data_IF_970063396045
#
_entry.id   IF_970063396045
#
_cell.length_a   1.000
_cell.length_b   1.000
_cell.length_c   1.000
_cell.angle_alpha   90.00
_cell.angle_beta   90.00
_cell.angle_gamma   90.00
#
_symmetry.space_group_name_H-M   'P 1'
#
loop_
_entity.id
_entity.type
_entity.pdbx_description
1 polymer ?
#
# COMPACT_ATOMS: atom_id res chain seq x y z
N UNK A 1 26.34 15.36 -11.52
CA UNK A 1 25.87 15.34 -10.36
C UNK A 1 24.58 14.79 -10.90
N UNK A 2 23.42 14.88 -11.82
CA UNK A 2 22.65 14.23 -12.17
C UNK A 2 22.55 13.00 -12.63
N UNK A 3 23.56 12.58 -13.28
CA UNK A 3 24.15 10.71 -13.44
C UNK A 3 23.57 10.33 -12.33
N UNK A 4 24.48 10.98 -11.18
CA UNK A 4 24.67 9.83 -9.88
C UNK A 4 24.02 9.58 -9.02
N UNK A 5 23.21 11.15 -9.35
CA UNK A 5 21.20 10.01 -8.24
C UNK A 5 20.17 9.13 -9.32
N UNK A 6 20.55 9.08 -10.78
CA UNK A 6 19.58 8.60 -11.39
C UNK A 6 20.41 7.01 -11.42
N UNK A 7 21.52 6.84 -10.77
CA UNK A 7 22.25 5.53 -10.88
C UNK A 7 22.30 5.26 -9.84
N UNK A 8 21.68 5.75 -8.19
CA UNK A 8 21.58 5.70 -6.95
C UNK A 8 19.65 5.10 -7.20
N UNK A 9 19.00 5.59 -8.00
CA UNK A 9 17.84 5.05 -8.19
C UNK A 9 17.67 3.74 -9.40
N UNK A 10 18.25 3.76 -9.93
CA UNK A 10 18.32 1.97 -10.87
C UNK A 10 18.51 1.45 -9.60
N UNK A 11 19.80 1.45 -9.26
CA UNK A 11 20.36 0.84 -7.93
C UNK A 11 19.67 0.26 -7.16
N UNK A 12 18.77 0.94 -6.28
CA UNK A 12 17.39 0.77 -5.61
C UNK A 12 16.37 -0.06 -6.29
N UNK A 13 15.95 0.16 -7.46
CA UNK A 13 15.21 -0.39 -8.28
C UNK A 13 15.39 -1.83 -8.28
N UNK A 14 16.73 -2.48 -8.81
CA UNK A 14 17.36 -3.26 -8.51
C UNK A 14 17.03 -4.23 -7.75
N UNK A 15 17.78 -3.60 -6.69
CA UNK A 15 17.58 -4.07 -5.09
C UNK A 15 15.97 -4.14 -4.58
N UNK A 16 15.45 -3.56 -4.93
CA UNK A 16 13.87 -3.76 -5.00
C UNK A 16 13.38 -5.12 -5.38
N UNK A 17 13.43 -4.92 -6.66
CA UNK A 17 13.35 -6.00 -7.86
C UNK A 17 13.53 -7.75 -7.45
N UNK A 18 14.90 -7.56 -7.20
CA UNK A 18 15.52 -8.82 -6.78
C UNK A 18 14.66 -9.34 -5.28
N UNK A 19 15.00 -8.09 -4.36
CA UNK A 19 14.25 -8.48 -3.10
C UNK A 19 13.25 -8.90 -3.30
N UNK A 20 12.26 -8.08 -3.96
CA UNK A 20 10.37 -8.39 -3.88
C UNK A 20 10.18 -10.09 -4.67
N UNK A 21 10.80 -10.14 -5.36
CA UNK A 21 10.77 -11.70 -5.85
C UNK A 21 11.33 -12.93 -4.32
N UNK A 22 11.96 -12.51 -4.20
CA UNK A 22 12.64 -13.29 -2.78
C UNK A 22 11.71 -12.94 -1.46
N UNK A 23 11.30 -12.13 -1.52
CA UNK A 23 9.90 -11.76 -0.24
C UNK A 23 8.75 -12.30 -0.48
N UNK A 24 8.58 -12.61 -2.18
CA UNK A 24 6.84 -13.30 -1.90
C UNK A 24 7.76 -14.93 -2.14
N UNK A 25 8.28 -15.11 -2.81
CA UNK A 25 8.53 -16.66 -2.92
C UNK A 25 8.70 -17.14 -1.35
N UNK A 26 9.21 -16.54 -0.37
CA UNK A 26 9.85 -17.41 0.96
C UNK A 26 8.42 -16.96 1.36
N UNK A 27 7.74 -15.85 1.56
CA UNK A 27 6.49 -15.79 1.98
C UNK A 27 5.39 -16.47 1.76
N UNK A 28 5.28 -16.90 0.31
CA UNK A 28 4.34 -18.03 0.08
C UNK A 28 4.88 -19.67 0.56
N UNK A 29 5.99 -19.99 0.67
CA UNK A 29 6.88 -21.21 1.56
C UNK A 29 6.41 -20.73 2.84
N UNK A 30 6.22 -19.91 3.37
CA UNK A 30 5.63 -19.65 5.16
C UNK A 30 4.36 -19.87 4.94
N UNK A 31 3.44 -19.00 3.98
CA UNK A 31 2.20 -19.10 3.99
C UNK A 31 1.31 -20.99 4.13
N UNK A 32 2.26 -21.78 2.57
CA UNK A 32 2.17 -22.93 2.61
C UNK A 32 2.26 -23.80 4.23
N UNK A 33 3.52 -23.64 4.71
CA UNK A 33 4.03 -24.49 5.24
C UNK A 33 3.66 -24.27 6.88
N UNK A 34 3.35 -22.57 7.05
CA UNK A 34 2.52 -23.07 8.65
C UNK A 34 0.86 -22.72 9.01
N UNK A 35 0.67 -22.73 7.21
CA UNK A 35 -1.04 -23.12 7.35
C UNK A 35 -1.82 -21.59 7.62
N UNK A 36 -0.97 -20.47 7.97
CA UNK A 36 -1.85 -19.22 8.08
C UNK A 36 -2.70 -19.00 6.18
N UNK A 37 -1.88 -19.44 5.69
CA UNK A 37 -2.86 -18.94 4.50
C UNK A 37 -2.18 -18.29 3.20
N UNK A 38 -2.09 -17.75 2.25
CA UNK A 38 -2.06 -16.95 1.44
C UNK A 38 -2.37 -15.45 1.63
N UNK A 39 -3.69 -15.44 1.31
CA UNK A 39 -4.17 -14.12 2.26
C UNK A 39 -3.33 -13.25 3.28
N UNK A 40 -3.55 -14.54 4.44
CA UNK A 40 -2.83 -13.58 5.57
C UNK A 40 -1.40 -13.00 5.35
N UNK A 41 -1.02 -14.09 5.15
CA UNK A 41 0.77 -13.58 4.59
C UNK A 41 0.65 -12.15 3.94
N UNK A 42 -0.36 -12.50 2.61
CA UNK A 42 0.17 -10.98 2.14
C UNK A 42 -0.37 -9.68 2.72
N UNK A 43 -1.62 -9.94 3.52
CA UNK A 43 -2.42 -9.16 4.20
C UNK A 43 -1.20 -8.55 5.36
N UNK A 44 -0.79 -9.22 6.09
CA UNK A 44 0.06 -8.89 7.37
C UNK A 44 1.32 -8.99 7.37
N UNK A 45 2.18 -10.05 6.65
CA UNK A 45 4.04 -9.95 6.62
C UNK A 45 3.86 -9.26 5.17
N UNK A 46 3.39 -9.48 4.19
CA UNK A 46 4.34 -8.72 3.02
C UNK A 46 3.93 -6.93 2.80
N UNK A 47 2.84 -6.93 3.02
CA UNK A 47 1.94 -5.71 3.19
C UNK A 47 2.52 -4.77 4.77
N UNK A 48 2.85 -5.55 5.67
CA UNK A 48 3.84 -4.66 6.35
C UNK A 48 5.07 -4.67 6.17
N UNK A 49 6.28 -5.59 5.30
CA UNK A 49 7.23 -5.05 4.95
C UNK A 49 7.51 -4.40 3.56
N UNK A 50 6.24 -4.42 2.89
CA UNK A 50 6.11 -2.98 1.89
C UNK A 50 6.48 -1.78 2.03
N UNK A 51 5.20 -1.73 3.48
CA UNK A 51 4.52 -0.42 3.72
C UNK A 51 5.58 0.53 4.93
N UNK A 52 6.70 -0.41 5.08
CA UNK A 52 7.55 0.53 5.64
C UNK A 52 8.54 1.62 5.59
N UNK A 53 8.57 1.28 4.14
CA UNK A 53 8.94 2.75 3.60
C UNK A 53 8.06 3.93 3.88
N UNK A 54 6.82 3.64 3.08
CA UNK A 54 5.76 4.83 3.54
C UNK A 54 5.58 5.60 5.20
N UNK A 55 6.08 4.50 6.23
CA UNK A 55 6.39 4.34 7.74
C UNK A 55 7.19 5.46 8.10
N UNK A 56 8.22 4.96 7.78
CA UNK A 56 9.56 5.68 7.43
C UNK A 56 9.55 7.39 7.41
N UNK A 57 8.79 7.69 5.69
CA UNK A 57 8.71 8.58 4.90
C UNK A 57 8.16 9.71 6.08
N UNK A 58 6.96 9.36 6.73
CA UNK A 58 5.71 9.78 7.33
C UNK A 58 6.20 9.84 8.71
N UNK A 59 7.64 9.37 9.58
CA UNK A 59 7.87 9.82 10.91
C UNK A 59 9.29 10.55 10.60
N UNK A 60 9.80 10.49 9.36
CA UNK A 60 10.38 11.68 8.99
C UNK A 60 9.92 13.37 8.52
N UNK A 61 8.78 12.57 7.82
CA UNK A 61 7.84 14.24 7.67
C UNK A 61 7.62 14.86 8.53
N UNK A 62 7.12 13.93 9.62
CA UNK A 62 6.37 15.05 11.31
C UNK A 62 7.60 15.11 12.20
N UNK A 63 8.79 14.23 12.26
CA UNK A 63 9.48 14.52 13.11
C UNK A 63 10.72 15.28 12.71
N UNK A 64 11.14 15.37 11.80
CA UNK A 64 12.74 15.97 11.08
C UNK A 64 12.32 17.45 10.51
N UNK A 65 11.04 17.31 9.88
CA UNK A 65 10.54 18.59 8.55
C UNK A 65 9.43 19.17 9.29
N UNK A 66 8.23 18.66 9.83
CA UNK A 66 7.59 19.23 10.59
C UNK A 66 6.27 19.43 9.69
N UNK A 67 6.39 18.99 8.40
CA UNK A 67 5.67 18.58 6.97
C UNK A 67 4.21 17.66 7.53
N UNK A 68 3.35 18.13 8.16
CA UNK A 68 2.26 17.21 8.05
C UNK A 68 1.73 16.46 6.76
N UNK A 69 1.48 17.71 6.00
CA UNK A 69 1.34 17.24 4.53
C UNK A 69 1.51 16.81 3.64
N UNK A 70 3.10 16.17 3.86
CA UNK A 70 3.68 15.31 3.22
C UNK A 70 3.45 14.01 3.48
N UNK A 71 3.52 13.51 5.13
CA UNK A 71 2.96 12.47 5.50
C UNK A 71 1.41 12.01 5.11
N UNK A 72 0.60 12.61 5.17
CA UNK A 72 -1.04 12.23 4.96
C UNK A 72 -1.07 12.61 2.81
N UNK A 73 -0.48 13.42 2.16
CA UNK A 73 0.04 13.31 1.00
C UNK A 73 0.30 11.71 0.19
N UNK A 74 1.86 11.58 1.01
CA UNK A 74 2.63 10.01 0.93
C UNK A 74 1.45 9.24 1.05
N UNK A 75 0.48 8.99 2.25
CA UNK A 75 -0.29 7.44 2.66
C UNK A 75 -1.32 7.66 1.79
N UNK A 76 -2.53 8.84 1.55
CA UNK A 76 -3.14 8.61 0.20
C UNK A 76 -3.15 8.21 -0.84
N UNK A 77 -2.01 9.19 -1.58
CA UNK A 77 -1.05 8.70 -2.70
C UNK A 77 -0.90 7.37 -2.71
N UNK A 78 -0.47 6.56 -1.96
CA UNK A 78 0.44 5.24 -2.33
C UNK A 78 -0.93 4.40 -2.17
N UNK A 79 -2.22 4.82 -1.70
CA UNK A 79 -3.44 4.03 -1.43
C UNK A 79 -3.82 4.43 -2.60
N UNK A 80 -3.96 5.56 -3.30
CA UNK A 80 -4.11 5.37 -4.93
C UNK A 80 -3.18 4.62 -5.91
N UNK A 81 -2.08 4.46 -5.82
CA UNK A 81 -1.36 3.80 -6.61
C UNK A 81 -1.27 2.18 -6.57
N UNK A 82 -1.57 1.73 -5.35
CA UNK A 82 -1.90 0.68 -4.82
C UNK A 82 -3.47 0.02 -5.73
N UNK A 83 -3.97 0.65 -5.68
CA UNK A 83 -5.02 0.72 -6.47
C UNK A 83 -5.08 0.38 -7.82
N UNK A 84 -4.29 1.32 -8.84
CA UNK A 84 -3.32 1.66 -9.42
C UNK A 84 -2.90 0.73 -10.15
N UNK A 85 -1.95 0.30 -9.10
CA UNK A 85 -1.15 -0.96 -9.20
C UNK A 85 -1.77 -2.25 -9.63
N UNK A 86 -3.39 -2.68 -8.88
CA UNK A 86 -3.93 -3.92 -9.12
C UNK A 86 -4.85 -3.38 -10.80
N UNK A 87 -4.93 -2.42 -10.89
CA UNK A 87 -5.46 -2.56 -12.68
C UNK A 87 -4.06 -3.33 -13.33
N UNK A 88 -2.96 -2.59 -13.41
CA UNK A 88 -1.77 -2.85 -13.77
C UNK A 88 -1.93 -4.54 -13.63
N UNK A 89 -1.51 -4.96 -12.93
CA UNK A 89 -1.81 -6.81 -12.56
C UNK A 89 -2.78 -7.25 -13.35
N UNK A 90 -4.28 -6.59 -13.09
CA UNK A 90 -4.74 -7.38 -14.19
C UNK A 90 -5.05 -7.15 -15.36
N UNK A 91 -3.88 -6.28 -16.28
CA UNK A 91 -3.76 -5.63 -17.71
C UNK A 91 -2.75 -7.42 -17.56
N UNK A 92 -1.10 -7.58 -16.99
CA UNK A 92 -0.29 -8.44 -17.16
C UNK A 92 -0.50 -9.51 -17.27
N UNK A 93 -1.96 -9.74 -15.81
CA UNK A 93 -2.04 -11.46 -15.84
C UNK A 93 -2.86 -11.93 -16.88
N UNK A 94 -2.49 -13.09 -17.24
CA UNK A 94 -2.76 -14.03 -18.58
C UNK A 94 -3.64 -14.67 -18.35
N UNK A 95 -4.16 -15.35 -17.24
CA UNK A 95 -5.35 -16.29 -17.48
C UNK A 95 -6.25 -15.52 -17.04
N UNK A 96 -7.06 -14.24 -17.09
CA UNK A 96 -8.33 -13.86 -16.60
C UNK A 96 -8.46 -12.79 -16.20
N UNK A 97 -8.97 -12.38 -15.71
CA UNK A 97 -9.16 -10.68 -15.05
C UNK A 97 -8.50 -11.26 -13.61
N UNK A 98 -8.02 -10.88 -12.61
CA UNK A 98 -6.88 -10.94 -11.62
C UNK A 98 -8.32 -10.42 -10.68
N UNK A 99 -9.57 -10.02 -10.64
CA UNK A 99 -10.87 -9.56 -9.97
C UNK A 99 -11.68 -10.92 -10.39
N UNK A 100 -11.75 -11.46 -10.97
CA UNK A 100 -12.46 -12.97 -11.01
C UNK A 100 -12.00 -14.17 -10.72
N UNK A 101 -10.51 -14.13 -10.52
CA UNK A 101 -9.80 -14.77 -9.53
C UNK A 101 -9.41 -14.77 -7.89
N UNK A 102 -9.82 -13.98 -7.72
CA UNK A 102 -9.34 -13.51 -6.26
C UNK A 102 -10.49 -13.46 -5.39
N UNK A 103 -10.01 -14.24 -4.18
CA UNK A 103 -11.22 -14.63 -3.02
C UNK A 103 -12.02 -13.12 -2.56
N UNK A 104 -13.38 -14.32 -1.63
CA UNK A 104 -13.94 -13.09 -1.28
C UNK A 104 -13.78 -12.47 -0.17
N UNK A 105 -12.81 -13.06 0.93
CA UNK A 105 -11.73 -12.11 1.48
C UNK A 105 -11.11 -10.79 1.06
N UNK A 106 -10.93 -10.67 0.08
CA UNK A 106 -10.14 -9.21 -0.13
C UNK A 106 -11.62 -7.68 -0.47
N UNK A 107 -12.66 -8.46 -0.47
CA UNK A 107 -14.58 -7.54 -0.72
C UNK A 107 -14.28 -7.04 0.90
N UNK A 108 -13.93 -7.88 2.15
CA UNK A 108 -13.96 -7.23 3.29
C UNK A 108 -12.49 -6.81 3.60
N UNK A 109 -11.44 -7.23 3.01
CA UNK A 109 -10.35 -6.31 3.41
C UNK A 109 -10.38 -4.93 2.77
N UNK A 110 -10.81 -4.49 1.44
CA UNK A 110 -11.29 -3.39 0.79
C UNK A 110 -12.55 -2.72 1.43
N UNK A 111 -13.07 -2.88 2.37
CA UNK A 111 -14.43 -2.46 2.91
C UNK A 111 -13.46 -1.65 4.19
N UNK A 112 -12.87 -2.39 4.63
CA UNK A 112 -11.94 -2.14 5.89
C UNK A 112 -11.29 -0.95 5.79
N UNK A 113 -10.11 -1.19 4.87
CA UNK A 113 -9.55 -0.16 4.20
C UNK A 113 -10.21 0.89 4.05
N UNK A 114 -11.43 1.29 2.77
CA UNK A 114 -12.63 2.24 2.80
C UNK A 114 -12.83 3.02 4.40
N UNK A 115 -13.26 2.11 5.16
CA UNK A 115 -13.56 2.74 6.54
C UNK A 115 -12.74 3.63 7.32
N UNK A 116 -11.25 3.10 6.83
CA UNK A 116 -10.50 3.72 7.64
C UNK A 116 -9.84 5.15 7.03
N UNK A 117 -10.14 5.00 5.47
CA UNK A 117 -9.99 5.97 5.01
C UNK A 117 -10.77 7.11 5.03
N UNK A 118 -11.92 6.85 5.28
CA UNK A 118 -13.33 7.16 5.83
C UNK A 118 -13.11 8.33 6.93
N UNK A 119 -12.79 7.80 8.03
CA UNK A 119 -12.32 8.04 9.48
C UNK A 119 -11.59 9.05 8.97
N UNK A 120 -10.40 8.78 8.17
CA UNK A 120 -9.08 10.01 8.26
C UNK A 120 -9.58 11.15 7.67
N UNK A 121 -10.72 11.16 6.48
CA UNK A 121 -11.43 12.44 5.75
C UNK A 121 -12.23 13.12 6.71
N UNK A 122 -13.30 12.10 7.33
CA UNK A 122 -14.11 13.16 8.44
C UNK A 122 -13.24 13.65 9.68
N UNK A 123 -11.87 13.22 9.72
CA UNK A 123 -11.63 13.78 10.92
C UNK A 123 -10.81 14.92 10.22
N UNK A 124 -10.21 15.29 9.10
CA UNK A 124 -9.90 16.48 8.54
C UNK A 124 -10.98 17.57 8.22
N UNK A 125 -12.11 16.53 7.74
CA UNK A 125 -13.30 18.02 7.82
C UNK A 125 -13.87 17.88 8.85
N UNK A 126 -13.93 17.58 9.95
CA UNK A 126 -14.41 17.97 11.23
C UNK A 126 -13.16 19.66 11.83
N UNK A 127 -12.27 18.84 11.59
CA UNK A 127 -10.87 20.24 12.36
C UNK A 127 -11.07 21.18 11.18
N UNK A 128 -11.21 21.13 10.13
CA UNK A 128 -11.34 22.50 9.45
C UNK A 128 -12.82 23.35 9.28
N UNK A 129 -13.65 22.69 9.84
CA UNK A 129 -15.52 23.39 9.89
C UNK A 129 -15.65 23.46 11.56
N UNK A 130 -15.00 22.93 11.96
CA UNK A 130 -15.93 22.91 13.37
C UNK A 130 -15.19 23.11 14.76
N UNK A 131 -14.27 22.48 14.84
CA UNK A 131 -13.40 22.39 15.92
C UNK A 131 -12.39 21.38 16.21
N UNK A 132 -11.35 21.54 17.16
CA UNK A 132 -10.47 20.71 17.40
C UNK A 132 -10.53 19.74 18.41
N UNK A 133 -10.78 18.50 18.30
CA UNK A 133 -10.84 17.71 19.25
C UNK A 133 -9.49 16.33 19.25
N UNK A 134 -8.67 17.66 20.36
CA UNK A 134 -7.51 16.64 20.52
C UNK A 134 -7.87 16.52 22.04
N UNK A 135 -7.33 15.03 22.11
CA UNK A 135 -6.84 14.35 23.46
C UNK A 135 -5.17 15.06 23.65
N UNK A 136 -4.97 16.00 24.36
CA UNK A 136 -3.62 16.74 24.58
C UNK A 136 -3.32 16.74 23.11
N UNK A 137 -2.03 16.41 22.69
CA UNK A 137 -1.60 16.74 21.28
C UNK A 137 -2.63 15.30 20.66
N UNK A 138 -3.01 14.52 20.74
CA UNK A 138 -3.23 13.61 19.88
C UNK A 138 -4.36 13.48 19.46
N UNK A 139 -5.22 13.50 18.40
CA UNK A 139 -6.35 13.33 17.46
C UNK A 139 -7.21 12.73 18.17
N UNK A 140 -8.63 12.81 18.68
CA UNK A 140 -9.64 12.10 18.61
C UNK A 140 -9.73 10.71 17.86
N UNK A 141 -9.05 10.46 16.40
CA UNK A 141 -9.41 9.62 15.44
C UNK A 141 -7.79 8.46 15.57
N UNK A 142 -6.99 8.70 16.68
CA UNK A 142 -5.96 7.59 16.69
C UNK A 142 -6.49 6.85 17.55
N UNK A 143 -6.86 7.08 18.70
CA UNK A 143 -7.25 5.87 19.04
C UNK A 143 -8.70 4.88 18.57
N UNK A 144 -9.40 5.52 17.68
CA UNK A 144 -10.56 4.94 16.99
C UNK A 144 -9.99 4.19 15.97
N UNK A 145 -8.43 4.66 14.98
CA UNK A 145 -8.20 4.08 13.93
C UNK A 145 -7.03 2.73 14.44
N UNK A 146 -6.83 2.98 15.64
CA UNK A 146 -6.28 1.39 15.99
C UNK A 146 -6.91 0.64 16.41
N UNK A 147 -7.95 0.71 16.73
CA UNK A 147 -9.06 0.23 17.21
C UNK A 147 -9.72 -1.14 16.34
N UNK A 148 -9.64 -0.05 15.44
CA UNK A 148 -10.90 -0.16 13.95
C UNK A 148 -9.16 -1.51 13.52
N UNK A 149 -8.51 -0.75 13.25
CA UNK A 149 -6.82 -1.55 12.36
C UNK A 149 -7.17 -2.85 13.05
N UNK A 150 -6.84 -3.14 14.54
CA UNK A 150 -6.90 -4.08 14.93
C UNK A 150 -7.72 -5.44 14.92
N UNK A 151 -9.02 -4.67 15.07
CA UNK A 151 -10.71 -5.50 14.99
C UNK A 151 -10.27 -6.06 13.38
N UNK A 152 -10.23 -5.32 12.37
CA UNK A 152 -10.14 -5.34 11.25
C UNK A 152 -9.37 -6.89 10.75
N UNK A 153 -7.66 -6.60 11.42
CA UNK A 153 -7.39 -7.58 11.30
C UNK A 153 -7.56 -8.97 11.70
N UNK A 154 -7.90 -8.59 13.14
CA UNK A 154 -8.59 -9.65 13.93
C UNK A 154 -9.63 -10.69 12.60
N UNK A 155 -10.19 -9.90 12.24
CA UNK A 155 -11.84 -10.36 11.63
C UNK A 155 -10.87 -11.37 10.39
N UNK A 156 -10.30 -10.63 9.45
CA UNK A 156 -9.36 -11.18 8.36
C UNK A 156 -8.67 -11.93 8.55
N UNK A 157 -7.90 -12.34 10.02
CA UNK A 157 -7.49 -13.80 10.28
C UNK A 157 -8.46 -14.91 10.49
N UNK A 158 -9.53 -14.53 11.65
CA UNK A 158 -10.66 -15.59 11.86
C UNK A 158 -11.27 -15.88 10.32
N UNK A 159 -11.63 -15.20 9.54
CA UNK A 159 -11.79 -15.24 8.39
C UNK A 159 -10.89 -16.36 7.56
N UNK A 160 -9.78 -16.79 7.51
CA UNK A 160 -8.55 -17.44 6.95
C UNK A 160 -9.18 -18.97 7.04
N UNK A 161 -8.68 -18.87 8.88
CA UNK A 161 -9.37 -19.97 9.80
C UNK A 161 -10.11 -20.88 8.92
N UNK A 162 -11.91 -20.47 8.57
CA UNK A 162 -12.75 -21.18 8.36
C UNK A 162 -12.53 -20.94 6.53
N UNK A 163 -11.63 -20.66 5.67
CA UNK A 163 -11.76 -21.28 4.25
C UNK A 163 -10.88 -22.78 3.95
N UNK A 164 -11.62 -23.18 3.05
CA UNK A 164 -10.54 -24.98 2.88
C UNK A 164 -9.78 -23.96 2.04
N UNK A 165 -8.63 -24.81 2.18
CA UNK A 165 -7.28 -25.10 1.53
C UNK A 165 -8.63 -25.06 -0.02
N UNK A 166 -7.71 -23.64 -0.96
CA UNK A 166 -8.13 -24.17 -2.61
C UNK A 166 -7.26 -25.28 -3.12
N UNK A 167 -7.72 -26.28 -3.60
CA UNK A 167 -6.70 -27.07 -4.58
C UNK A 167 -5.89 -25.80 -5.31
N UNK A 168 -4.74 -25.86 -4.72
CA UNK A 168 -3.44 -25.29 -5.67
C UNK A 168 -3.71 -26.41 -7.17
N UNK A 169 -3.29 -25.80 -8.12
CA UNK A 169 -2.60 -25.98 -9.45
C UNK A 169 -1.16 -26.62 -9.48
N UNK A 170 -1.08 -27.58 -8.83
CA UNK A 170 0.67 -27.71 -8.89
C UNK A 170 0.95 -26.92 -7.59
N UNK A 171 1.11 -27.38 -6.25
CA UNK A 171 2.03 -26.93 -5.08
C UNK A 171 3.20 -27.23 -5.74
N UNK A 172 4.07 -25.55 -5.45
CA UNK A 172 5.78 -26.08 -5.97
C UNK A 172 6.16 -26.96 -4.76
N UNK A 173 7.16 -27.98 -5.00
CA UNK A 173 7.67 -28.86 -3.86
C UNK A 173 8.57 -28.05 -2.72
N UNK A 174 8.35 -27.49 -2.22
CA UNK A 174 9.20 -26.47 -1.19
C UNK A 174 9.62 -27.71 -0.02
N UNK A 175 9.41 -29.05 0.59
CA UNK A 175 9.72 -30.06 1.29
C UNK A 175 11.04 -30.15 1.92
N UNK A 176 12.34 -29.45 0.58
CA UNK A 176 13.43 -29.69 0.92
C UNK A 176 13.87 -28.84 1.59
N UNK A 177 12.96 -27.74 1.79
CA UNK A 177 13.85 -26.15 2.27
C UNK A 177 14.06 -26.01 4.09
N UNK A 178 14.79 -25.81 4.56
CA UNK A 178 14.61 -25.50 6.11
C UNK A 178 13.75 -24.59 6.12
N UNK A 179 13.30 -24.93 7.37
CA UNK A 179 11.99 -23.19 7.62
C UNK A 179 13.09 -21.86 8.64
N UNK A 180 14.37 -22.93 8.51
CA UNK A 180 15.13 -21.54 9.33
C UNK A 180 15.64 -20.60 8.21
N UNK A 181 16.19 -21.59 7.35
CA UNK A 181 16.54 -20.83 5.68
C UNK A 181 15.70 -20.09 4.94
N UNK A 182 14.15 -20.57 5.41
CA UNK A 182 12.93 -19.61 4.71
C UNK A 182 12.82 -18.12 5.24
N UNK A 183 12.89 -18.35 6.83
CA UNK A 183 12.62 -17.26 7.60
C UNK A 183 13.99 -16.59 7.72
N UNK A 184 15.01 -16.75 7.80
CA UNK A 184 16.37 -16.10 7.33
C UNK A 184 16.41 -15.10 5.54
N UNK A 185 16.01 -16.19 4.68
CA UNK A 185 16.45 -15.29 3.57
C UNK A 185 15.05 -14.23 3.01
N UNK A 186 13.64 -14.41 4.24
CA UNK A 186 12.86 -13.89 3.78
C UNK A 186 13.42 -12.48 4.97
N UNK A 187 13.45 -12.60 6.06
CA UNK A 187 14.08 -11.50 6.99
C UNK A 187 15.01 -10.65 6.07
N UNK A 188 16.17 -10.99 5.21
CA UNK A 188 17.05 -10.48 4.81
C UNK A 188 16.89 -9.87 3.94
N UNK A 189 15.68 -10.53 2.70
CA UNK A 189 15.09 -9.88 1.51
C UNK A 189 14.21 -8.49 1.96
N UNK A 190 13.67 -8.64 3.31
CA UNK A 190 12.72 -7.68 3.81
C UNK A 190 13.49 -6.45 4.28
N UNK A 191 14.77 -6.55 5.05
CA UNK A 191 15.23 -5.68 5.41
C UNK A 191 16.17 -5.13 3.67
N UNK A 192 16.40 -5.84 2.60
CA UNK A 192 16.85 -5.25 1.76
C UNK A 192 16.03 -4.20 1.03
N UNK A 193 14.35 -4.25 1.14
CA UNK A 193 13.39 -3.89 0.46
C UNK A 193 13.23 -2.71 1.57
N UNK A 194 12.95 -2.52 2.77
CA UNK A 194 12.68 -1.61 3.45
C UNK A 194 14.12 -0.31 3.14
N UNK A 195 15.48 -0.50 2.93
CA UNK A 195 16.28 -0.22 3.39
C UNK A 195 16.34 0.29 1.58
N UNK A 196 16.42 -0.17 1.17
CA UNK A 196 16.12 0.80 -0.70
C UNK A 196 14.69 1.20 -0.83
N UNK A 197 14.05 1.08 -0.28
CA UNK A 197 12.63 1.87 -0.56
C UNK A 197 12.67 3.03 0.30
N UNK A 198 13.12 2.99 1.36
CA UNK A 198 13.55 4.54 2.09
C UNK A 198 14.55 5.30 1.69
N UNK A 199 15.37 4.74 1.03
CA UNK A 199 16.25 5.37 0.35
C UNK A 199 15.83 5.71 -0.41
N UNK A 200 15.28 5.41 -1.67
CA UNK A 200 14.64 5.51 -2.82
C UNK A 200 13.54 7.01 -2.62
N UNK A 201 13.00 7.26 -1.89
CA UNK A 201 11.95 8.06 -1.25
C UNK A 201 12.80 9.53 -1.09
N UNK A 202 14.32 9.14 -0.24
CA UNK A 202 15.29 10.50 -0.18
C UNK A 202 15.81 10.76 -2.08
N UNK A 203 15.94 9.60 -2.68
CA UNK A 203 16.25 9.60 -3.92
C UNK A 203 15.36 10.61 -4.83
N UNK A 204 14.34 9.92 -4.56
CA UNK A 204 13.07 10.87 -5.29
C UNK A 204 12.86 12.42 -5.31
N UNK A 205 12.84 12.92 -4.10
CA UNK A 205 13.40 13.91 -3.03
C UNK A 205 14.69 15.34 -3.80
N UNK A 206 15.81 14.20 -4.11
CA UNK A 206 17.08 14.82 -4.58
C UNK A 206 16.57 14.58 -5.65
N UNK A 207 15.83 14.26 -6.81
CA UNK A 207 15.63 14.39 -8.40
C UNK A 207 14.81 15.45 -8.46
N UNK A 208 13.84 15.40 -7.61
CA UNK A 208 12.66 16.72 -7.70
C UNK A 208 13.07 18.16 -7.65
N UNK A 209 14.45 18.26 -6.42
CA UNK A 209 15.12 19.39 -6.53
C UNK A 209 16.49 19.43 -7.61
N UNK A 210 16.63 18.89 -8.29
CA UNK A 210 17.51 18.86 -9.23
C UNK A 210 17.35 19.16 -10.57
N UNK A 211 15.91 18.20 -10.70
CA UNK A 211 15.49 18.68 -12.19
C UNK A 211 14.75 20.04 -12.19
N UNK A 212 14.05 20.64 -10.81
CA UNK A 212 13.71 22.08 -10.81
C UNK A 212 11.87 21.53 -11.37
N UNK A 213 11.95 20.52 -11.02
CA UNK A 213 10.24 20.54 -11.55
C UNK A 213 9.43 20.57 -9.95
N UNK A 214 8.77 21.56 -9.85
CA UNK A 214 8.17 22.19 -9.00
C UNK A 214 7.54 20.74 -7.85
N UNK A 215 7.83 21.40 -6.51
CA UNK A 215 8.55 20.39 -5.24
C UNK A 215 6.97 19.75 -4.89
N UNK A 216 5.53 20.07 -5.36
CA UNK A 216 4.72 19.49 -4.92
C UNK A 216 4.46 18.37 -6.16
N UNK A 217 4.61 18.49 -7.45
CA UNK A 217 3.99 17.44 -8.01
C UNK A 217 4.87 16.38 -8.77
N UNK A 218 6.25 16.75 -8.47
CA UNK A 218 7.04 15.66 -8.84
C UNK A 218 7.66 14.94 -7.19
N UNK A 219 7.32 15.79 -6.04
CA UNK A 219 7.09 15.07 -4.67
C UNK A 219 6.28 14.11 -4.61
N UNK A 220 4.84 14.51 -4.97
CA UNK A 220 3.88 13.67 -4.22
C UNK A 220 4.21 11.95 -5.93
N UNK A 221 4.51 12.62 -7.14
CA UNK A 221 4.22 11.31 -8.00
C UNK A 221 5.34 10.97 -7.65
N UNK A 222 6.87 11.27 -7.71
CA UNK A 222 8.12 10.43 -7.74
C UNK A 222 8.09 9.78 -6.09
N UNK A 223 7.77 10.56 -4.82
CA UNK A 223 7.88 10.05 -3.82
C UNK A 223 6.71 8.77 -3.69
N UNK A 224 5.68 8.91 -3.78
CA UNK A 224 4.34 8.30 -4.00
C UNK A 224 4.56 6.92 -4.98
N UNK A 225 5.34 6.93 -6.11
CA UNK A 225 6.04 6.15 -7.32
C UNK A 225 6.78 5.24 -6.18
N UNK A 226 8.06 5.97 -5.87
CA UNK A 226 9.57 5.29 -5.20
C UNK A 226 9.03 4.67 -4.09
N UNK A 227 8.17 4.95 -2.89
CA UNK A 227 7.73 3.92 -1.82
C UNK A 227 6.97 3.03 -2.17
N UNK A 228 5.98 3.01 -3.26
CA UNK A 228 4.94 1.89 -3.85
C UNK A 228 5.84 0.85 -4.67
N UNK A 229 7.05 1.02 -5.53
CA UNK A 229 7.98 0.48 -5.61
C UNK A 229 7.91 -1.26 -5.26
N UNK A 230 7.82 -1.19 -4.21
CA UNK A 230 7.86 -2.31 -3.10
C UNK A 230 6.82 -3.90 -3.57
N UNK A 231 5.76 -2.69 -3.21
CA UNK A 231 4.50 -3.07 -3.50
C UNK A 231 4.63 -3.94 -4.94
N UNK A 232 4.32 -3.10 -6.08
CA UNK A 232 4.20 -3.75 -7.08
C UNK A 232 4.98 -4.62 -7.34
N UNK A 233 6.34 -4.72 -7.16
CA UNK A 233 7.63 -5.65 -7.23
C UNK A 233 7.21 -7.01 -6.54
N UNK A 234 6.79 -6.95 -4.96
CA UNK A 234 6.40 -8.39 -4.83
C UNK A 234 4.80 -8.80 -5.39
N UNK A 235 4.04 -7.98 -5.33
CA UNK A 235 2.46 -8.50 -5.75
C UNK A 235 3.10 -9.02 -7.44
N UNK A 236 3.73 -7.95 -7.84
CA UNK A 236 3.82 -8.80 -9.12
C UNK A 236 4.75 -10.08 -9.35
N UNK A 237 5.85 -10.46 -8.27
CA UNK A 237 6.67 -11.23 -8.11
C UNK A 237 5.40 -12.75 -7.43
N UNK A 238 4.46 -12.47 -6.46
CA UNK A 238 3.57 -13.12 -6.18
C UNK A 238 2.82 -14.03 -6.86
N UNK A 239 1.64 -13.11 -7.87
CA UNK A 239 1.40 -12.84 -9.19
C UNK A 239 2.02 -14.05 -10.16
N UNK A 240 3.35 -14.04 -10.68
CA UNK A 240 4.19 -14.77 -11.21
C UNK A 240 4.36 -16.23 -10.69
N UNK A 241 4.71 -16.77 -9.20
CA UNK A 241 4.74 -18.29 -8.40
C UNK A 241 2.96 -18.13 -8.41
N UNK A 242 2.03 -18.25 -9.22
CA UNK A 242 0.91 -18.57 -9.07
C UNK A 242 -0.11 -18.03 -7.56
N UNK A 243 0.69 -17.39 -7.29
CA UNK A 243 -0.10 -17.01 -5.70
C UNK A 243 -0.88 -15.50 -5.75
N UNK A 244 -2.34 -15.90 -6.43
CA UNK A 244 -2.47 -14.13 -6.98
C UNK A 244 -3.73 -13.92 -5.37
N UNK A 245 -4.07 -14.19 -4.68
CA UNK A 245 -4.35 -14.47 -3.64
C UNK A 245 -3.52 -13.19 -2.56
N UNK A 246 -2.50 -13.90 -2.55
CA UNK A 246 -1.13 -13.16 -2.05
C UNK A 246 -0.92 -11.77 -2.55
N UNK A 247 -0.39 -11.30 -4.22
CA UNK A 247 -0.95 -10.64 -4.80
C UNK A 247 -1.82 -9.19 -4.63
N UNK A 248 -3.14 -9.50 -4.44
CA UNK A 248 -3.67 -9.09 -4.12
C UNK A 248 -4.10 -8.16 -2.76
N UNK A 249 -3.87 -9.04 -2.15
CA UNK A 249 -4.20 -9.13 -0.17
C UNK A 249 -2.60 -8.11 -0.32
N UNK A 250 -1.57 -8.69 -0.28
CA UNK A 250 -0.19 -7.36 -0.37
C UNK A 250 -0.70 -5.68 -0.32
N UNK A 251 -1.35 -5.87 -2.12
CA UNK A 251 -1.59 -3.96 -2.35
C UNK A 251 -3.00 -3.95 -1.52
N UNK A 252 -3.85 -4.55 -0.79
CA UNK A 252 -5.09 -3.65 -0.43
C UNK A 252 -5.10 -3.86 1.35
N UNK A 253 -3.74 -4.69 1.54
CA UNK A 253 -3.59 -4.96 2.88
C UNK A 253 -2.48 -3.62 3.28
N UNK A 254 -1.40 -3.14 2.11
CA UNK A 254 -0.36 -1.74 2.45
C UNK A 254 -1.37 -0.88 2.68
N UNK A 255 -2.69 -0.97 1.61
CA UNK A 255 -3.36 0.36 2.30
C UNK A 255 -4.21 0.17 3.67
N UNK A 256 -4.74 -0.65 4.25
CA UNK A 256 -5.15 -0.99 5.56
C UNK A 256 -3.41 -0.34 6.48
N UNK A 257 -2.52 -1.01 6.26
CA UNK A 257 -1.67 -0.68 6.75
C UNK A 257 -0.78 1.16 6.89
N UNK A 258 -0.97 1.58 5.95
CA UNK A 258 -0.73 3.31 5.22
C UNK A 258 -2.26 4.04 6.55
N UNK A 259 -2.97 3.46 6.56
CA UNK A 259 -3.90 3.80 7.61
C UNK A 259 -3.24 4.14 9.14
N UNK A 260 -2.93 2.86 9.08
CA UNK A 260 -2.06 2.46 10.52
C UNK A 260 -1.13 3.35 10.94
N UNK A 261 -0.42 3.75 9.47
CA UNK A 261 0.92 5.18 10.07
C UNK A 261 0.49 6.31 11.01
N UNK A 262 -1.42 6.91 10.00
CA UNK A 262 -1.49 7.59 10.72
C UNK A 262 -1.52 8.20 12.35
N UNK A 263 -1.78 7.28 12.88
CA UNK A 263 -1.50 7.02 14.77
C UNK A 263 -0.50 6.69 15.22
N UNK A 264 0.62 6.37 14.23
CA UNK A 264 2.05 6.55 14.60
C UNK A 264 2.69 7.97 13.90
N UNK A 265 1.94 8.51 13.64
CA UNK A 265 2.27 10.62 12.76
C UNK A 265 1.85 11.20 13.96
N UNK A 266 0.71 11.04 14.36
CA UNK A 266 0.12 11.79 14.85
C UNK A 266 0.60 11.70 17.02
N UNK A 267 0.83 10.34 17.01
CA UNK A 267 1.89 10.17 18.36
C UNK A 267 3.05 10.61 18.57
N UNK A 268 3.90 11.02 17.22
CA UNK A 268 5.23 11.31 17.20
C UNK A 268 5.16 13.19 16.24
N UNK A 269 4.26 13.59 15.82
CA UNK A 269 3.53 15.03 16.26
C UNK A 269 3.58 15.46 17.06
N UNK A 270 4.33 16.56 17.62
CA UNK A 270 4.45 17.30 18.85
C UNK A 270 3.57 18.20 18.89
N UNK A 271 3.55 19.22 17.75
CA UNK A 271 2.64 20.28 17.76
C UNK A 271 1.00 20.52 17.99
N UNK A 272 0.62 19.18 17.87
CA UNK A 272 -0.83 19.29 18.18
C UNK A 272 -1.12 17.29 17.04
N UNK A 273 -2.65 17.56 17.16
CA UNK A 273 -3.21 16.67 16.00
C UNK A 273 -3.21 16.47 15.12
N UNK A 274 -2.23 15.32 13.74
CA UNK A 274 -1.97 15.70 12.48
C UNK A 274 -2.97 15.88 11.42
N UNK A 275 -3.72 15.54 11.27
CA UNK A 275 -4.90 15.82 10.97
C UNK A 275 -5.65 17.08 10.45
N UNK A 276 -5.23 17.70 11.99
CA UNK A 276 -5.70 19.32 11.98
C UNK A 276 -5.09 20.38 11.08
N UNK A 277 -3.82 19.58 11.54
CA UNK A 277 -2.36 20.53 10.46
C UNK A 277 -2.66 20.85 9.52
N UNK A 278 -3.08 19.77 8.38
CA UNK A 278 -3.11 19.01 7.10
C UNK A 278 -4.06 19.90 6.23
N UNK A 279 -3.83 20.44 4.46
CA UNK A 279 -4.64 20.71 3.86
C UNK A 279 -5.77 19.98 3.83
N UNK A 280 -6.70 20.57 3.88
CA UNK A 280 -8.43 20.27 3.30
C UNK A 280 -8.56 19.63 1.22
N UNK A 281 -7.36 19.93 0.83
CA UNK A 281 -6.95 19.07 -0.53
C UNK A 281 -6.60 17.44 -0.55
N UNK A 282 -6.47 17.14 0.99
CA UNK A 282 -6.59 15.87 0.87
C UNK A 282 -7.52 15.29 1.45
N UNK A 283 -8.85 16.10 1.77
CA UNK A 283 -10.65 15.39 1.36
C UNK A 283 -10.48 15.14 -0.34
N UNK A 284 -10.52 15.60 -0.87
CA UNK A 284 -10.24 14.99 -2.60
C UNK A 284 -9.44 13.69 -2.73
N UNK A 285 -8.16 13.62 -2.51
CA UNK A 285 -7.98 12.26 -2.93
C UNK A 285 -8.35 11.38 -1.84
N UNK A 286 -8.49 11.35 -1.00
CA UNK A 286 -9.42 10.47 0.12
C UNK A 286 -10.95 9.61 -0.19
N UNK A 287 -11.63 10.76 -1.04
CA UNK A 287 -12.78 10.82 -2.04
C UNK A 287 -12.14 9.68 -2.73
N UNK A 288 -11.51 10.22 -3.44
CA UNK A 288 -11.00 9.57 -5.16
C UNK A 288 -10.89 8.31 -4.91
N UNK A 289 -10.15 7.87 -3.70
CA UNK A 289 -9.29 6.34 -2.96
C UNK A 289 -10.58 5.58 -2.70
N UNK A 290 -11.38 6.48 -1.70
CA UNK A 290 -12.58 5.52 -1.13
C UNK A 290 -13.67 4.92 -2.94
N UNK A 291 -13.53 5.81 -3.89
CA UNK A 291 -14.51 5.72 -4.80
C UNK A 291 -13.34 4.82 -5.48
N UNK A 292 -12.65 4.75 -5.81
CA UNK A 292 -10.97 3.73 -6.14
C UNK A 292 -11.42 2.39 -5.48
N UNK A 293 -11.41 2.28 -4.21
CA UNK A 293 -11.54 1.54 -3.35
C UNK A 293 -13.25 0.43 -3.45
N UNK A 294 -13.92 1.33 -4.02
CA UNK A 294 -15.77 0.68 -4.31
C UNK A 294 -15.50 -0.15 -5.79
N UNK A 295 -15.28 1.01 -6.50
CA UNK A 295 -14.61 0.04 -7.94
C UNK A 295 -13.66 -0.89 -7.59
N UNK A 296 -13.25 -1.40 -6.93
CA UNK A 296 -12.15 -2.36 -6.63
C UNK A 296 -13.07 -3.78 -6.27
N UNK A 297 -14.06 -3.01 -4.94
CA UNK A 297 -14.96 -4.45 -4.55
C UNK A 297 -16.19 -4.71 -5.59
N UNK A 298 -16.33 -3.82 -6.43
CA UNK A 298 -17.28 -4.04 -7.67
C UNK A 298 -16.92 -4.62 -8.26
N UNK A 299 -15.72 -4.72 -8.50
CA UNK A 299 -14.64 -5.75 -9.56
C UNK A 299 -14.90 -7.13 -8.99
N UNK A 300 -14.60 -7.21 -8.16
CA UNK A 300 -14.77 -8.44 -6.89
C UNK A 300 -15.33 -9.53 -6.94
N UNK A 301 -17.39 -8.37 -6.45
CA UNK A 301 -18.60 -9.06 -6.60
C UNK A 301 -19.12 -9.41 -8.19
N UNK A 302 -18.70 -8.34 -9.01
CA UNK A 302 -19.39 -8.46 -10.74
C UNK A 302 -18.50 -9.86 -11.47
N UNK A 303 -16.96 -9.57 -10.75
CA UNK A 303 -16.35 -10.70 -11.72
C UNK A 303 -16.15 -10.47 -12.82
N UNK A 304 -15.59 -9.38 -13.77
CA UNK A 304 -15.49 -8.70 -15.02
C UNK A 304 -15.29 -9.64 -15.86
N UNK A 305 -15.63 -9.41 -17.27
CA UNK A 305 -15.39 -10.39 -18.53
C UNK A 305 -14.26 -9.36 -19.08
N UNK A 306 -13.33 -9.93 -19.52
CA UNK A 306 -12.07 -9.13 -19.80
C UNK A 306 -12.54 -8.70 -21.47
N UNK A 307 -12.57 -7.62 -22.65
CA UNK A 307 -12.28 -7.16 -23.55
C UNK A 307 -11.25 -6.62 -23.95
N UNK A 308 -10.31 -7.35 -24.98
CA UNK A 308 -8.99 -6.67 -25.15
C UNK A 308 -7.68 -6.96 -24.40
N UNK A 309 -7.72 -7.95 -22.93
CA UNK A 309 -6.78 -8.48 -22.35
C UNK A 309 -7.63 -6.97 -20.94
N UNK A 310 -8.25 -6.04 -21.20
CA UNK A 310 -8.62 -5.44 -20.30
C UNK A 310 -10.22 -5.44 -19.29
N UNK A 311 -10.19 -5.38 -18.62
CA UNK A 311 -11.80 -4.92 -17.63
C UNK A 311 -12.03 -4.05 -17.62
N UNK A 312 -13.38 -3.60 -17.16
CA UNK A 312 -13.66 -2.23 -16.95
C UNK A 312 -13.50 -1.67 -15.63
N UNK A 313 -13.06 -2.64 -14.75
CA UNK A 313 -12.83 -2.38 -13.68
C UNK A 313 -10.91 -1.51 -13.76
N UNK A 314 -10.21 -2.22 -14.41
CA UNK A 314 -8.82 -1.92 -14.44
C UNK A 314 -8.99 -0.69 -15.31
N UNK A 315 -9.87 -0.63 -16.22
CA UNK A 315 -10.02 1.12 -16.94
C UNK A 315 -10.61 2.14 -16.20
N UNK A 316 -11.49 1.85 -15.41
CA UNK A 316 -11.89 3.17 -14.16
C UNK A 316 -10.97 3.33 -13.35
N UNK A 317 -10.16 1.95 -12.79
CA UNK A 317 -9.18 2.58 -11.84
C UNK A 317 -8.41 3.31 -12.33
N UNK A 318 -7.53 3.04 -13.63
CA UNK A 318 -6.60 3.50 -14.09
C UNK A 318 -6.92 5.21 -14.89
N UNK A 319 -8.18 5.46 -15.31
CA UNK A 319 -9.06 6.84 -15.18
C UNK A 319 -9.18 7.17 -13.86
N UNK A 320 -9.46 7.39 -12.91
CA UNK A 320 -9.80 7.53 -11.11
C UNK A 320 -8.30 7.85 -11.13
N UNK A 321 -6.99 7.60 -11.05
CA UNK A 321 -5.94 7.47 -10.84
C UNK A 321 -5.39 8.55 -11.18
N UNK A 322 -5.57 8.92 -13.03
CA UNK A 322 -5.11 10.03 -13.52
C UNK A 322 -5.65 11.14 -13.11
N UNK A 323 -6.98 10.80 -12.65
CA UNK A 323 -7.69 11.95 -12.26
C UNK A 323 -7.25 12.82 -10.88
N UNK A 324 -6.81 11.79 -10.23
CA UNK A 324 -6.12 12.39 -8.74
C UNK A 324 -4.82 12.92 -9.20
N UNK A 325 -4.33 12.16 -10.07
CA UNK A 325 -2.88 12.80 -10.27
C UNK A 325 -3.25 14.10 -11.09
N UNK A 326 -4.16 14.41 -11.92
CA UNK A 326 -4.39 15.86 -12.30
C UNK A 326 -4.14 16.83 -11.35
N UNK A 327 -5.56 16.25 -10.48
CA UNK A 327 -6.23 17.10 -9.88
C UNK A 327 -5.15 17.36 -8.59
N UNK A 328 -4.04 16.48 -8.23
CA UNK A 328 -3.20 17.13 -7.36
C UNK A 328 -2.31 17.97 -7.49
N UNK A 329 -1.61 18.27 -9.03
CA UNK A 329 -1.14 18.73 -9.57
C UNK A 329 -1.86 20.04 -9.97
N UNK A 330 -3.08 20.39 -10.06
CA UNK A 330 -3.73 21.90 -10.25
C UNK A 330 -4.08 22.60 -8.64
N UNK A 331 -3.85 21.69 -7.85
CA UNK A 331 -4.00 21.84 -6.35
C UNK A 331 -3.04 22.56 -5.45
N UNK A 332 -1.88 21.98 -6.09
CA UNK A 332 -0.47 22.16 -5.40
C UNK A 332 0.11 23.27 -5.79
#
# INVERSE_FOLDING_TARGET
MLWLVWLKFVFCVLVIFFSGRAVAKYGDIIAIRTGLGRVWIGVVLLALVTSLPELFTGISAVTLVGAPDLTIGNLFGANAFNLFNLALLDIVYRYGSLFGMAGPVHRMTGWFSMVLVAVAAVSIFISSRFFDMGIGWIGWYTPVIIILFLFFMWQIFRSQQHQPARPLIEQPDYAGIPMRRVYLYFAIAAALIIGAGTWLAVIGEEIATVTGLGESFVGTLLIGFSTTLPEITVSFAAMRIGAVDMAVANMIGSNLFNMAVIPIDDLLYAPGPVLNAVSTNHLITAGIVIVMTGVFIAGLHFRPRRYFRVSWCSLTLIALFLIQAYLSYTMA
#
